data_IF_525357184769
#
_entry.id   IF_525357184769
#
_cell.length_a   1.000
_cell.length_b   1.000
_cell.length_c   1.000
_cell.angle_alpha   90.00
_cell.angle_beta   90.00
_cell.angle_gamma   90.00
#
_symmetry.space_group_name_H-M   'P 1'
#
loop_
_entity.id
_entity.type
_entity.pdbx_description
1 polymer ?
#
# COMPACT_ATOMS: atom_id res chain seq x y z
N UNK A 1 -12.07 -6.08 16.15
CA UNK A 1 -9.93 -5.24 15.89
C UNK A 1 -10.64 -4.18 14.65
N UNK A 2 -10.06 -2.77 15.13
CA UNK A 2 -10.09 -1.60 13.82
C UNK A 2 -9.02 -2.13 12.87
N UNK A 3 -9.92 -2.00 12.00
CA UNK A 3 -9.04 -2.25 10.74
C UNK A 3 -8.83 -0.96 9.94
N UNK A 4 -7.63 -0.49 9.47
CA UNK A 4 -6.99 0.63 8.46
C UNK A 4 -6.72 0.33 6.92
N UNK A 5 -7.04 0.64 5.86
CA UNK A 5 -6.33 1.06 4.39
C UNK A 5 -5.32 1.46 4.70
N UNK A 6 -3.73 1.80 4.65
CA UNK A 6 -2.95 2.99 3.95
C UNK A 6 -3.25 2.23 2.51
N UNK A 7 -3.15 3.71 1.85
CA UNK A 7 -3.10 3.96 0.52
C UNK A 7 -2.03 5.08 0.39
N UNK A 8 -0.53 4.61 -0.43
CA UNK A 8 0.14 5.55 -0.74
C UNK A 8 0.21 5.79 -2.21
N UNK A 9 0.89 7.36 -2.34
CA UNK A 9 0.55 7.72 -3.91
C UNK A 9 2.55 7.71 -3.94
N UNK A 10 2.73 6.53 -4.87
CA UNK A 10 4.14 5.98 -5.40
C UNK A 10 4.51 7.17 -7.19
N UNK A 11 5.54 8.08 -6.58
CA UNK A 11 5.97 8.27 -7.84
C UNK A 11 7.00 7.78 -8.50
N UNK A 12 7.10 6.55 -9.66
CA UNK A 12 7.60 6.01 -10.19
C UNK A 12 8.25 6.32 -11.31
N UNK A 13 9.49 5.88 -11.75
CA UNK A 13 11.00 6.29 -12.66
C UNK A 13 10.83 4.95 -13.44
N UNK A 14 10.32 4.47 -14.39
CA UNK A 14 11.14 3.44 -15.80
C UNK A 14 11.54 4.02 -16.31
N UNK A 15 13.05 3.22 -17.14
CA UNK A 15 13.31 3.30 -18.36
C UNK A 15 12.82 3.18 -19.29
N UNK A 16 12.91 4.23 -20.29
CA UNK A 16 11.86 4.21 -21.29
C UNK A 16 12.84 4.26 -22.28
N UNK A 17 14.30 3.62 -22.51
CA UNK A 17 15.27 3.32 -23.57
C UNK A 17 16.01 4.36 -23.77
N UNK A 18 16.46 4.86 -24.53
CA UNK A 18 17.57 5.53 -24.87
C UNK A 18 17.33 6.40 -26.14
N UNK A 19 17.39 7.99 -26.28
CA UNK A 19 17.17 8.62 -27.37
C UNK A 19 18.13 8.94 -28.35
N UNK A 20 17.57 8.63 -29.65
CA UNK A 20 18.19 8.45 -31.31
C UNK A 20 18.81 9.84 -31.09
N UNK A 21 18.86 10.83 -30.73
CA UNK A 21 19.38 11.55 -31.21
C UNK A 21 21.04 11.90 -30.20
N UNK A 22 21.19 11.50 -28.94
CA UNK A 22 21.43 11.97 -28.59
C UNK A 22 22.76 10.21 -27.46
N UNK A 23 21.63 9.39 -27.63
CA UNK A 23 22.10 8.57 -26.74
C UNK A 23 21.67 8.19 -24.99
N UNK A 24 20.84 9.42 -25.21
CA UNK A 24 20.75 9.84 -23.75
C UNK A 24 19.32 8.97 -22.65
N UNK A 25 19.44 8.39 -21.66
CA UNK A 25 18.26 7.74 -21.32
C UNK A 25 16.95 8.17 -20.97
N UNK A 26 16.11 7.90 -21.91
CA UNK A 26 14.86 8.25 -21.38
C UNK A 26 14.16 7.44 -20.21
N UNK A 27 12.86 8.25 -19.90
CA UNK A 27 12.63 7.97 -18.41
C UNK A 27 11.26 8.34 -19.24
N UNK A 28 10.04 7.43 -18.37
CA UNK A 28 8.70 7.49 -18.02
C UNK A 28 8.38 7.33 -17.13
N UNK A 29 7.75 9.06 -16.37
CA UNK A 29 7.54 9.12 -14.93
C UNK A 29 5.78 8.59 -14.91
N UNK A 30 5.34 7.86 -13.26
CA UNK A 30 4.07 7.90 -13.50
C UNK A 30 3.52 7.79 -12.02
N UNK A 31 2.40 7.66 -11.80
CA UNK A 31 2.10 7.45 -10.25
C UNK A 31 1.06 6.20 -10.25
N UNK A 32 1.23 5.78 -9.20
CA UNK A 32 0.91 4.25 -8.73
C UNK A 32 0.41 4.26 -7.45
N UNK A 33 -1.22 4.14 -7.00
CA UNK A 33 -1.36 4.08 -5.49
C UNK A 33 -1.53 2.49 -5.11
N UNK A 34 -0.25 2.62 -4.06
CA UNK A 34 -0.27 0.81 -3.48
C UNK A 34 -0.83 1.21 -2.23
N UNK A 35 -1.88 0.26 -1.61
CA UNK A 35 -2.73 -0.09 -0.23
C UNK A 35 -2.21 -1.18 -0.01
N UNK A 36 -2.01 -1.31 1.51
CA UNK A 36 -2.33 -2.41 2.26
C UNK A 36 -2.68 -2.31 3.83
N UNK A 37 -3.70 -3.52 3.90
CA UNK A 37 -3.70 -3.32 5.34
C UNK A 37 -2.99 -3.05 6.52
N UNK A 38 -3.52 -2.55 7.63
CA UNK A 38 -3.02 -2.15 8.89
C UNK A 38 -4.07 -2.30 9.52
N UNK A 39 -3.55 -2.92 10.99
CA UNK A 39 -4.13 -3.04 12.05
C UNK A 39 -4.20 -2.08 13.55
N UNK A 40 -5.19 -1.79 14.11
CA UNK A 40 -5.04 -0.81 15.33
C UNK A 40 -3.97 -1.73 16.11
N UNK A 41 -3.75 -2.46 16.73
CA UNK A 41 -3.07 -2.95 17.38
C UNK A 41 -1.14 -2.77 16.79
N UNK A 42 -1.31 -2.50 15.68
CA UNK A 42 -0.23 -2.23 14.90
C UNK A 42 0.52 -0.62 15.25
N UNK A 43 2.33 -0.41 15.35
CA UNK A 43 2.44 1.05 15.36
C UNK A 43 2.51 1.51 14.11
N UNK A 44 2.37 2.83 14.39
CA UNK A 44 2.76 3.71 13.29
C UNK A 44 3.95 3.78 12.81
N UNK A 45 4.88 2.71 13.14
CA UNK A 45 6.00 2.54 12.55
C UNK A 45 6.63 1.55 11.53
N UNK A 46 5.26 0.76 11.81
CA UNK A 46 4.97 -0.79 11.12
C UNK A 46 4.35 -0.05 9.44
N UNK A 47 4.27 1.30 9.54
CA UNK A 47 3.29 1.78 8.11
C UNK A 47 4.78 2.31 7.62
N UNK A 48 5.63 3.12 8.10
CA UNK A 48 6.79 3.59 7.35
C UNK A 48 7.85 2.53 7.47
N UNK A 49 8.20 1.58 7.99
CA UNK A 49 8.60 -0.29 7.40
C UNK A 49 8.36 -0.33 6.41
N UNK A 50 6.76 -0.42 6.00
CA UNK A 50 6.52 -0.99 4.52
C UNK A 50 6.31 -0.18 3.36
N UNK A 51 6.62 0.99 3.94
CA UNK A 51 6.78 2.01 2.73
C UNK A 51 8.20 2.06 2.13
N UNK A 52 8.86 2.42 3.19
CA UNK A 52 10.23 2.57 3.33
C UNK A 52 11.08 0.73 2.12
N UNK A 53 10.23 0.23 2.08
CA UNK A 53 10.56 -1.37 1.52
C UNK A 53 9.73 -1.06 -0.36
N UNK A 54 8.73 0.15 -0.76
CA UNK A 54 8.37 0.07 -1.90
C UNK A 54 9.80 0.90 -2.93
N UNK A 55 9.53 0.48 -4.00
CA UNK A 55 10.20 1.36 -5.31
C UNK A 55 9.57 2.06 -5.80
N UNK A 56 10.54 3.26 -5.92
CA UNK A 56 10.12 4.75 -6.11
C UNK A 56 9.59 5.52 -4.67
N UNK A 57 9.32 7.18 -5.08
CA UNK A 57 9.15 8.29 -3.97
C UNK A 57 8.14 8.33 -3.46
N UNK A 58 7.44 7.95 -2.02
CA UNK A 58 6.12 8.19 -1.89
C UNK A 58 6.04 9.86 -1.94
N UNK A 59 4.74 10.26 -2.34
CA UNK A 59 4.71 11.42 -2.48
C UNK A 59 3.76 11.85 -0.93
N UNK A 60 2.77 11.17 -1.01
CA UNK A 60 1.15 11.08 -0.66
C UNK A 60 0.91 9.78 0.51
N UNK A 61 -0.16 9.97 1.17
CA UNK A 61 -0.13 8.30 2.45
C UNK A 61 -1.43 9.46 2.80
N UNK A 62 -2.48 8.02 2.61
CA UNK A 62 -4.07 8.06 3.55
C UNK A 62 -4.46 7.05 3.66
N UNK A 63 -4.94 7.09 5.24
CA UNK A 63 -5.44 6.52 5.92
C UNK A 63 -6.47 6.34 6.44
N UNK A 64 -7.57 5.04 5.47
CA UNK A 64 -8.67 4.79 5.66
C UNK A 64 -9.31 4.06 6.53
N UNK A 65 -10.33 4.48 7.44
CA UNK A 65 -10.99 3.16 7.83
C UNK A 65 -11.71 2.22 7.34
N UNK A 66 -11.09 0.77 7.44
CA UNK A 66 -12.27 0.10 6.24
C UNK A 66 -13.51 -0.06 6.81
N UNK A 67 -14.08 0.14 7.60
CA UNK A 67 -15.48 0.06 8.16
C UNK A 67 -16.01 -1.46 8.20
N UNK A 68 -15.04 -2.16 8.23
CA UNK A 68 -15.78 -3.55 8.05
C UNK A 68 -15.67 -3.80 9.35
N UNK A 69 -16.28 -3.88 9.93
CA UNK A 69 -16.38 -4.82 11.10
C UNK A 69 -16.38 -6.27 10.96
N UNK A 70 -15.72 -7.31 10.46
CA UNK A 70 -15.85 -8.33 10.63
C UNK A 70 -15.99 -9.54 11.56
N UNK A 71 -16.46 -9.43 12.24
CA UNK A 71 -17.12 -10.56 13.10
C UNK A 71 -16.79 -11.70 12.54
N UNK A 72 -15.68 -12.72 13.03
CA UNK A 72 -15.01 -13.58 12.49
C UNK A 72 -16.73 -14.55 13.45
N UNK A 73 -17.38 -15.03 12.27
CA UNK A 73 -18.75 -15.84 13.12
C UNK A 73 -17.43 -17.07 13.87
N UNK A 74 -17.34 -16.73 15.04
CA UNK A 74 -16.87 -17.81 15.85
C UNK A 74 -17.79 -19.26 15.15
N UNK A 75 -16.23 -20.26 14.22
CA UNK A 75 -16.49 -21.61 13.52
C UNK A 75 -17.13 -22.18 14.74
N UNK A 76 -17.69 -22.98 15.10
CA UNK A 76 -18.25 -24.24 15.52
C UNK A 76 -18.19 -24.46 16.82
N UNK A 77 -18.99 -23.59 17.90
CA UNK A 77 -19.75 -24.21 18.75
C UNK A 77 -21.35 -24.73 18.89
N UNK A 78 -21.57 -25.54 18.09
CA UNK A 78 -22.80 -26.08 17.96
C UNK A 78 -23.44 -26.33 19.18
N UNK A 79 -24.72 -25.50 19.31
CA UNK A 79 -25.22 -25.26 20.74
C UNK A 79 -25.98 -26.77 19.93
N UNK A 80 -26.47 -27.80 20.25
CA UNK A 80 -26.94 -29.03 20.64
C UNK A 80 -28.05 -28.94 19.69
N UNK A 81 -28.64 -29.82 18.53
CA UNK A 81 -30.39 -30.98 18.61
C UNK A 81 -29.51 -32.24 18.13
#
# INVERSE_FOLDING_TARGET
MDRYVVVAKVHCRVSNGESHHDGSPLWLSYFEDRSYTFTGDQSIGTIFERLSRIEGDVVDIKLLYDGSSYDIPESGKDPAY
#
